data_IF_709803844229
#
_entry.id   IF_709803844229
#
_cell.length_a   1.000
_cell.length_b   1.000
_cell.length_c   1.000
_cell.angle_alpha   90.00
_cell.angle_beta   90.00
_cell.angle_gamma   90.00
#
_symmetry.space_group_name_H-M   'P 1'
#
loop_
_entity.id
_entity.type
_entity.pdbx_description
1 polymer ?
#
# COMPACT_ATOMS: atom_id res chain seq x y z
N UNK A 1 36.82 -48.12 48.72
CA UNK A 1 36.54 -48.79 47.67
C UNK A 1 34.90 -48.18 47.10
N UNK A 2 34.58 -49.18 47.94
CA UNK A 2 32.81 -49.31 48.18
C UNK A 2 32.11 -47.77 48.03
N UNK A 3 32.29 -47.06 49.49
CA UNK A 3 31.90 -45.97 49.70
C UNK A 3 31.91 -44.92 48.08
N UNK A 4 33.23 -44.91 47.94
CA UNK A 4 33.14 -44.22 46.63
C UNK A 4 32.39 -44.36 45.21
N UNK A 5 32.24 -45.49 45.23
CA UNK A 5 31.16 -46.31 44.15
C UNK A 5 29.55 -45.54 44.51
N UNK A 6 29.69 -45.69 45.66
CA UNK A 6 28.00 -45.73 46.07
C UNK A 6 27.72 -43.70 45.92
N UNK A 7 28.86 -43.05 46.28
CA UNK A 7 28.82 -41.69 46.37
C UNK A 7 28.89 -41.29 44.50
N UNK A 8 29.17 -41.80 43.74
CA UNK A 8 29.15 -42.10 42.16
C UNK A 8 27.90 -42.64 41.80
N UNK A 9 27.53 -43.36 42.06
CA UNK A 9 25.90 -43.72 41.78
C UNK A 9 25.05 -42.91 42.06
N UNK A 10 24.94 -42.45 43.33
CA UNK A 10 24.14 -41.21 44.22
C UNK A 10 24.17 -39.77 43.04
N UNK A 11 25.83 -39.54 42.75
CA UNK A 11 25.28 -38.45 41.86
C UNK A 11 25.12 -38.55 40.26
N UNK A 12 25.04 -40.30 39.98
CA UNK A 12 24.19 -40.36 38.48
C UNK A 12 22.70 -40.21 39.04
N UNK A 13 22.17 -41.01 39.93
CA UNK A 13 20.39 -40.81 40.25
C UNK A 13 20.55 -39.30 40.14
N UNK A 14 21.18 -38.50 41.08
CA UNK A 14 20.69 -36.95 40.87
C UNK A 14 20.81 -36.25 39.45
N UNK A 15 21.85 -36.83 38.86
CA UNK A 15 21.69 -36.33 37.44
C UNK A 15 20.64 -36.53 36.37
N UNK A 16 20.18 -38.01 36.79
CA UNK A 16 18.81 -38.31 35.91
C UNK A 16 17.67 -37.65 36.29
N UNK A 17 17.94 -37.32 37.55
CA UNK A 17 16.34 -36.84 38.90
C UNK A 17 16.05 -35.43 37.79
N UNK A 18 18.06 -34.73 37.68
CA UNK A 18 17.84 -33.80 37.29
C UNK A 18 17.49 -33.46 35.82
N UNK A 19 17.61 -34.17 35.01
CA UNK A 19 17.36 -34.45 33.44
C UNK A 19 15.86 -34.63 33.30
N UNK A 20 14.89 -35.66 34.06
CA UNK A 20 13.69 -35.39 34.30
C UNK A 20 12.94 -33.98 34.28
N UNK A 21 13.62 -33.53 35.54
CA UNK A 21 12.54 -32.08 36.05
C UNK A 21 12.79 -31.32 35.13
N UNK A 22 14.30 -31.09 34.28
CA UNK A 22 14.23 -30.40 33.49
C UNK A 22 13.48 -30.56 31.83
N UNK A 23 13.48 -31.65 31.72
CA UNK A 23 12.47 -32.05 30.49
C UNK A 23 10.98 -31.76 30.98
N UNK A 24 10.31 -32.08 31.89
CA UNK A 24 9.18 -32.00 32.72
C UNK A 24 8.65 -30.42 32.19
N UNK A 25 9.98 -29.89 32.79
CA UNK A 25 9.53 -28.04 32.85
C UNK A 25 9.32 -27.33 31.73
N UNK A 26 10.00 -28.02 30.49
CA UNK A 26 10.04 -27.90 29.13
C UNK A 26 8.93 -28.00 28.04
N UNK A 27 7.95 -29.25 28.83
CA UNK A 27 7.38 -29.86 27.79
C UNK A 27 5.57 -28.77 28.66
N UNK A 28 5.70 -28.59 29.60
CA UNK A 28 4.82 -27.43 30.65
C UNK A 28 4.98 -26.35 29.56
N UNK A 29 5.94 -25.70 29.44
CA UNK A 29 6.02 -24.53 28.67
C UNK A 29 6.05 -24.74 27.27
N UNK A 30 6.15 -25.50 26.32
CA UNK A 30 6.02 -25.90 24.95
C UNK A 30 4.46 -26.23 24.97
N UNK A 31 3.54 -26.93 25.78
CA UNK A 31 2.49 -27.14 25.68
C UNK A 31 1.59 -25.82 25.89
N UNK A 32 1.89 -24.54 26.77
CA UNK A 32 1.03 -23.96 27.00
C UNK A 32 1.58 -22.76 25.59
N UNK A 33 2.46 -22.47 24.99
CA UNK A 33 3.01 -21.93 24.03
C UNK A 33 2.49 -22.30 22.50
N UNK A 34 1.98 -23.64 22.53
CA UNK A 34 1.98 -23.73 21.25
C UNK A 34 0.19 -23.99 20.87
N UNK A 35 -0.74 -24.22 22.32
CA UNK A 35 -1.78 -24.13 21.95
C UNK A 35 -2.55 -22.79 22.05
N UNK A 36 -1.53 -21.53 22.51
CA UNK A 36 -2.08 -20.24 22.32
C UNK A 36 -1.77 -19.62 20.98
N UNK A 37 -0.94 -19.98 20.49
CA UNK A 37 -0.20 -19.86 19.12
C UNK A 37 -1.55 -20.47 18.25
N UNK A 38 -1.67 -21.52 17.79
CA UNK A 38 -2.46 -21.74 17.28
C UNK A 38 -3.80 -20.87 16.98
N UNK A 39 -4.74 -20.59 18.57
CA UNK A 39 -5.57 -20.37 18.67
C UNK A 39 -5.71 -18.66 17.84
N UNK A 40 -4.45 -17.86 18.44
CA UNK A 40 -4.53 -16.75 17.68
C UNK A 40 -4.20 -16.43 16.32
N UNK A 41 -3.69 -17.63 15.51
CA UNK A 41 -3.68 -18.02 14.50
C UNK A 41 -4.91 -18.22 13.65
N UNK A 42 -5.73 -18.99 14.33
CA UNK A 42 -6.76 -19.00 14.05
C UNK A 42 -8.04 -17.85 13.89
N UNK A 43 -7.82 -17.03 15.10
CA UNK A 43 -8.86 -15.60 15.22
C UNK A 43 -8.25 -14.29 14.57
N UNK A 44 -7.10 -14.80 14.04
CA UNK A 44 -6.17 -13.96 13.00
C UNK A 44 -6.79 -14.08 11.94
N UNK A 45 -6.71 -15.08 11.38
CA UNK A 45 -7.08 -15.56 9.77
C UNK A 45 -8.70 -14.86 9.25
N UNK A 46 -9.81 -15.64 10.42
CA UNK A 46 -10.86 -15.25 10.74
C UNK A 46 -11.33 -13.68 10.24
N UNK A 47 -10.19 -12.52 11.56
CA UNK A 47 -10.77 -11.58 11.25
C UNK A 47 -10.04 -10.48 10.36
N UNK A 48 -9.37 -11.52 9.46
CA UNK A 48 -8.77 -11.50 7.95
C UNK A 48 -9.02 -11.35 7.25
N UNK A 49 -10.18 -12.65 6.83
CA UNK A 49 -11.04 -13.04 5.94
C UNK A 49 -12.26 -11.85 5.75
N UNK A 50 -12.92 -11.34 6.73
CA UNK A 50 -13.70 -10.08 6.79
C UNK A 50 -13.43 -9.38 6.44
N UNK A 51 -12.61 -8.90 6.94
CA UNK A 51 -11.99 -7.36 6.95
C UNK A 51 -11.67 -7.21 5.05
N UNK A 52 -11.38 -8.45 4.43
CA UNK A 52 -10.31 -8.46 2.93
C UNK A 52 -11.68 -8.42 2.45
N UNK A 53 -13.10 -9.36 2.65
CA UNK A 53 -14.58 -9.38 2.05
C UNK A 53 -14.78 -8.13 2.05
N UNK A 54 -15.03 -7.24 3.22
CA UNK A 54 -15.77 -6.07 3.47
C UNK A 54 -14.62 -4.64 2.77
N UNK A 55 -13.44 -4.80 1.99
CA UNK A 55 -12.91 -4.12 1.06
C UNK A 55 -12.96 -4.42 -0.17
N UNK A 56 -13.29 -6.04 -0.42
CA UNK A 56 -13.53 -6.60 -2.11
C UNK A 56 -15.05 -6.18 -2.31
N UNK A 57 -16.18 -5.83 -1.21
CA UNK A 57 -17.32 -5.58 -1.11
C UNK A 57 -17.54 -3.74 -1.46
N UNK A 58 -16.81 -2.91 -1.06
CA UNK A 58 -16.35 -1.75 -1.63
C UNK A 58 -15.64 -1.14 -2.80
N UNK A 59 -14.80 -1.96 -2.85
CA UNK A 59 -14.04 -2.23 -4.17
C UNK A 59 -14.86 -2.24 -5.35
N UNK A 60 -16.04 -3.40 -5.15
CA UNK A 60 -16.77 -3.59 -6.19
C UNK A 60 -17.92 -2.36 -6.11
N UNK A 61 -18.27 -2.15 -5.06
CA UNK A 61 -19.37 -0.76 -5.35
C UNK A 61 -19.07 0.19 -5.82
N UNK A 62 -17.38 0.68 -5.75
CA UNK A 62 -16.80 2.08 -6.27
C UNK A 62 -16.61 1.84 -8.16
N UNK A 63 -16.48 0.58 -8.11
CA UNK A 63 -16.20 0.23 -9.49
C UNK A 63 -17.46 0.10 -10.80
N UNK A 64 -18.18 -0.41 -9.82
CA UNK A 64 -20.05 0.28 -10.22
C UNK A 64 -20.38 1.33 -10.51
N UNK A 65 -19.74 2.14 -9.69
CA UNK A 65 -20.36 3.83 -9.77
C UNK A 65 -19.81 4.49 -10.72
N UNK A 66 -18.47 4.06 -10.83
CA UNK A 66 -17.35 4.42 -12.23
C UNK A 66 -18.08 3.77 -13.75
N UNK A 67 -18.43 2.60 -13.24
CA UNK A 67 -19.27 2.40 -14.63
C UNK A 67 -20.41 2.86 -14.76
N UNK A 68 -21.42 3.35 -13.61
CA UNK A 68 -22.18 4.13 -14.31
C UNK A 68 -21.96 5.23 -15.20
N UNK A 69 -21.27 6.59 -14.18
CA UNK A 69 -20.59 6.89 -14.62
C UNK A 69 -19.88 7.92 -16.01
N UNK A 70 -19.26 6.71 -16.28
CA UNK A 70 -18.60 6.14 -17.53
C UNK A 70 -19.90 6.33 -18.80
N UNK A 71 -20.39 4.99 -18.25
CA UNK A 71 -22.18 4.88 -19.12
C UNK A 71 -22.51 6.02 -19.61
N UNK A 72 -22.77 6.97 -18.43
CA UNK A 72 -23.46 7.85 -18.67
C UNK A 72 -22.83 8.91 -19.77
N UNK A 73 -21.26 9.74 -19.48
CA UNK A 73 -20.44 10.29 -20.18
C UNK A 73 -20.40 9.72 -21.71
N UNK A 74 -20.36 8.58 -21.85
CA UNK A 74 -20.12 8.15 -23.20
C UNK A 74 -21.56 8.22 -24.03
N UNK A 75 -22.82 7.99 -23.10
CA UNK A 75 -24.26 8.39 -23.81
C UNK A 75 -24.18 10.17 -24.05
N UNK A 76 -23.34 10.58 -23.10
CA UNK A 76 -23.56 12.23 -23.64
C UNK A 76 -22.63 12.54 -24.46
N UNK A 77 -22.02 11.99 -25.09
CA UNK A 77 -20.54 12.01 -25.96
C UNK A 77 -21.23 11.48 -27.72
N UNK A 78 -21.76 10.46 -27.40
CA UNK A 78 -22.63 10.23 -28.47
C UNK A 78 -23.72 11.07 -28.85
N UNK A 79 -24.59 11.74 -28.42
CA UNK A 79 -25.50 12.88 -28.41
C UNK A 79 -24.84 13.87 -28.78
N UNK A 80 -23.50 14.76 -28.50
CA UNK A 80 -22.88 15.48 -29.10
C UNK A 80 -22.57 15.06 -30.94
N UNK A 81 -21.99 13.93 -30.66
CA UNK A 81 -21.45 13.38 -31.85
C UNK A 81 -22.93 13.52 -33.19
N UNK A 82 -23.70 12.83 -32.70
CA UNK A 82 -25.21 12.65 -33.75
C UNK A 82 -25.41 14.14 -34.04
N UNK A 83 -25.13 15.40 -32.59
CA UNK A 83 -25.73 16.66 -32.91
C UNK A 83 -24.88 17.24 -33.76
N UNK A 84 -23.21 17.42 -33.25
CA UNK A 84 -21.88 17.38 -34.63
C UNK A 84 -22.31 17.07 -36.00
N UNK A 85 -22.41 15.53 -36.37
CA UNK A 85 -23.06 15.19 -37.04
C UNK A 85 -24.06 15.99 -38.17
N UNK A 86 -25.37 15.42 -37.46
CA UNK A 86 -26.45 16.74 -37.95
C UNK A 86 -26.51 18.25 -38.55
N UNK A 87 -25.23 18.70 -37.72
CA UNK A 87 -24.43 19.82 -38.26
C UNK A 87 -23.98 19.97 -39.70
N UNK A 88 -23.29 18.81 -39.60
CA UNK A 88 -22.60 19.07 -40.82
C UNK A 88 -23.12 18.35 -41.75
N UNK A 89 -24.21 17.58 -41.87
CA UNK A 89 -25.20 16.73 -43.10
C UNK A 89 -25.80 18.11 -43.13
N UNK A 90 -25.96 19.18 -42.84
CA UNK A 90 -27.13 20.63 -43.11
C UNK A 90 -25.55 21.76 -43.93
N UNK A 91 -24.81 20.97 -43.63
CA UNK A 91 -23.97 22.08 -44.55
C UNK A 91 -23.86 21.65 -45.84
N UNK A 92 -24.55 22.59 -46.72
CA UNK A 92 -24.65 22.83 -48.01
C UNK A 92 -23.06 22.19 -48.42
N UNK A 93 -22.56 21.35 -49.59
CA UNK A 93 -21.40 21.15 -50.29
C UNK A 93 -20.82 22.51 -50.86
N UNK A 94 -20.35 23.48 -50.64
CA UNK A 94 -19.92 24.26 -51.04
C UNK A 94 -18.14 24.82 -50.22
N UNK A 95 -17.37 24.30 -51.06
CA UNK A 95 -16.04 24.49 -50.42
C UNK A 95 -15.52 25.93 -50.62
N UNK A 96 -15.15 26.34 -49.21
CA UNK A 96 -14.13 27.47 -49.40
C UNK A 96 -13.84 27.87 -47.77
N UNK A 97 -12.35 27.16 -47.39
CA UNK A 97 -11.43 28.40 -47.37
C UNK A 97 -11.58 28.55 -45.32
N UNK A 98 -10.74 27.32 -44.37
CA UNK A 98 -10.32 28.05 -43.54
C UNK A 98 -9.28 29.44 -44.40
N UNK A 99 -9.34 30.18 -43.63
CA UNK A 99 -8.46 30.95 -42.27
C UNK A 99 -9.17 31.91 -41.27
N UNK A 100 -9.47 31.64 -40.17
CA UNK A 100 -9.62 32.37 -39.25
C UNK A 100 -9.04 32.33 -37.89
N UNK A 101 -8.25 31.56 -37.99
CA UNK A 101 -7.33 31.28 -36.45
C UNK A 101 -6.42 32.56 -36.59
N UNK A 102 -6.12 33.39 -36.64
CA UNK A 102 -4.84 34.30 -36.61
C UNK A 102 -5.02 35.85 -35.92
N UNK A 103 -6.26 35.80 -35.17
CA UNK A 103 -6.70 37.03 -34.39
C UNK A 103 -7.07 37.03 -32.96
N UNK A 104 -6.54 36.28 -32.40
CA UNK A 104 -6.58 36.44 -30.97
C UNK A 104 -5.20 35.63 -29.98
N UNK A 105 -4.17 35.93 -30.28
CA UNK A 105 -2.91 36.14 -29.70
C UNK A 105 -2.59 37.66 -29.37
N UNK A 106 -1.99 37.54 -27.63
CA UNK A 106 -1.37 39.22 -27.49
C UNK A 106 -2.18 40.12 -27.01
N UNK A 107 -2.83 40.36 -25.82
CA UNK A 107 -2.81 41.33 -25.29
C UNK A 107 -3.31 41.57 -23.53
N UNK A 108 -2.26 41.08 -23.07
CA UNK A 108 -2.20 41.51 -21.81
C UNK A 108 -3.41 41.52 -20.98
N UNK A 109 -3.52 40.90 -19.71
CA UNK A 109 -3.52 41.21 -18.32
C UNK A 109 -3.02 39.68 -17.22
N UNK A 110 -1.87 39.82 -17.04
CA UNK A 110 -1.92 39.08 -15.28
C UNK A 110 -2.94 39.31 -14.39
N UNK A 111 -4.24 38.60 -14.17
CA UNK A 111 -4.97 38.40 -13.14
C UNK A 111 -5.26 37.02 -12.67
N UNK A 112 -4.66 36.75 -11.35
CA UNK A 112 -4.13 35.96 -10.19
C UNK A 112 -5.72 34.94 -10.27
N UNK A 113 -5.74 34.03 -11.33
CA UNK A 113 -6.29 32.64 -10.76
C UNK A 113 -5.58 31.69 -9.66
N UNK A 114 -6.33 31.82 -8.69
CA UNK A 114 -5.83 30.92 -7.87
C UNK A 114 -6.37 30.03 -8.06
N UNK A 115 -5.70 28.98 -8.06
CA UNK A 115 -6.08 27.64 -8.08
C UNK A 115 -6.73 27.32 -6.56
N UNK A 116 -8.30 27.78 -6.20
CA UNK A 116 -8.74 27.13 -5.07
C UNK A 116 -8.67 25.74 -4.83
N UNK A 117 -7.52 25.18 -4.81
CA UNK A 117 -7.58 23.78 -4.28
C UNK A 117 -8.48 24.14 -2.86
N UNK A 118 -9.62 23.88 -2.68
CA UNK A 118 -10.37 23.49 -1.66
C UNK A 118 -10.35 22.31 -0.95
N UNK A 119 -9.54 22.67 0.04
CA UNK A 119 -9.25 21.58 1.18
C UNK A 119 -10.40 20.92 0.94
N UNK A 120 -10.50 19.53 0.95
CA UNK A 120 -12.38 18.84 1.55
C UNK A 120 -12.20 18.83 3.49
N UNK A 121 -12.82 19.96 3.49
CA UNK A 121 -13.15 20.09 5.37
C UNK A 121 -13.79 18.84 5.62
N UNK A 122 -12.56 18.05 6.88
CA UNK A 122 -13.01 17.58 7.87
C UNK A 122 -14.79 16.71 8.51
N UNK A 123 -14.95 15.99 8.24
CA UNK A 123 -15.78 15.62 8.61
C UNK A 123 -15.21 14.12 9.53
N UNK A 124 -15.63 15.21 10.94
CA UNK A 124 -15.12 14.23 12.26
C UNK A 124 -16.12 13.09 12.47
N UNK A 125 -15.18 12.22 13.13
CA UNK A 125 -14.98 11.16 13.56
C UNK A 125 -15.60 11.15 15.26
N UNK A 126 -16.68 10.71 15.78
CA UNK A 126 -16.21 10.80 16.91
C UNK A 126 -15.27 10.23 18.28
N UNK A 127 -14.69 10.89 19.17
CA UNK A 127 -13.88 10.43 19.68
C UNK A 127 -14.06 9.19 20.29
N UNK A 128 -13.58 8.41 20.36
CA UNK A 128 -13.51 7.29 21.59
C UNK A 128 -11.46 7.03 22.16
N UNK A 129 -11.33 7.02 22.74
CA UNK A 129 -10.30 7.40 23.55
C UNK A 129 -9.18 5.89 24.01
N UNK A 130 -8.21 5.72 22.45
CA UNK A 130 -7.11 4.58 22.88
C UNK A 130 -6.97 4.54 21.56
N UNK A 131 -6.15 5.01 20.59
CA UNK A 131 -5.78 4.28 19.54
C UNK A 131 -3.93 5.45 19.11
N UNK A 132 -2.93 4.35 18.96
CA UNK A 132 -1.77 4.53 18.71
C UNK A 132 -1.83 5.18 17.02
N UNK A 133 -1.73 6.62 16.77
CA UNK A 133 -1.62 7.24 15.76
C UNK A 133 -0.33 6.81 14.89
N UNK A 134 -0.72 5.89 14.36
CA UNK A 134 0.41 5.21 12.99
C UNK A 134 -0.12 6.14 12.12
N UNK A 135 0.58 7.62 11.97
CA UNK A 135 1.25 8.19 11.09
C UNK A 135 1.23 7.64 9.42
N UNK A 136 0.04 8.52 9.05
CA UNK A 136 -0.79 8.44 7.00
C UNK A 136 0.23 8.64 6.69
N UNK A 137 1.14 9.73 6.96
CA UNK A 137 1.97 11.02 6.35
C UNK A 137 3.75 9.94 6.35
N UNK A 138 3.91 9.19 7.18
CA UNK A 138 4.83 8.09 6.80
C UNK A 138 4.59 7.48 5.92
N UNK A 139 3.29 6.53 5.43
CA UNK A 139 3.45 5.82 4.23
C UNK A 139 3.35 6.47 3.35
N UNK A 140 3.00 7.76 2.92
CA UNK A 140 2.95 8.14 1.63
C UNK A 140 4.52 8.69 1.37
N UNK A 141 5.42 8.93 1.87
CA UNK A 141 6.81 9.46 2.04
C UNK A 141 7.38 8.17 1.59
N UNK A 142 7.39 6.83 2.44
CA UNK A 142 8.01 5.44 1.82
C UNK A 142 7.46 4.75 0.66
N UNK A 143 6.46 5.57 0.20
CA UNK A 143 6.38 4.87 -1.11
C UNK A 143 6.94 5.94 -2.32
N UNK A 144 6.97 7.26 -1.83
CA UNK A 144 7.46 8.10 -2.76
C UNK A 144 9.27 8.08 -3.11
N UNK A 145 9.89 7.29 -1.89
CA UNK A 145 11.59 7.26 -1.72
C UNK A 145 11.12 5.91 -2.62
N UNK A 146 10.60 5.02 -2.46
CA UNK A 146 10.84 3.41 -3.14
C UNK A 146 10.71 3.87 -4.48
N UNK A 147 9.68 4.76 -5.33
CA UNK A 147 9.41 5.00 -6.12
C UNK A 147 11.26 5.99 -7.11
N UNK A 148 11.52 6.45 -6.49
CA UNK A 148 12.55 7.42 -6.51
C UNK A 148 13.32 6.73 -6.80
N UNK A 149 14.07 5.33 -5.94
CA UNK A 149 15.05 4.43 -5.64
C UNK A 149 15.16 3.76 -7.16
N UNK A 150 13.83 3.49 -7.70
CA UNK A 150 13.64 2.48 -8.47
C UNK A 150 13.93 3.39 -9.42
N UNK A 151 13.22 4.02 -9.82
CA UNK A 151 14.03 5.41 -11.29
C UNK A 151 15.31 5.39 -11.40
N UNK A 152 15.68 5.85 -9.99
CA UNK A 152 17.37 6.20 -10.01
C UNK A 152 17.97 5.12 -10.59
N UNK A 153 17.80 3.70 -10.32
CA UNK A 153 18.21 2.87 -10.40
C UNK A 153 18.33 2.28 -11.54
N UNK A 154 17.38 2.54 -12.31
CA UNK A 154 16.50 2.12 -13.72
C UNK A 154 17.48 3.43 -14.83
N UNK A 155 18.03 4.33 -14.10
CA UNK A 155 18.99 5.91 -15.12
C UNK A 155 20.30 5.09 -14.69
N UNK A 156 20.56 4.02 -14.01
CA UNK A 156 22.08 3.70 -13.98
C UNK A 156 23.05 3.79 -12.99
N UNK A 157 22.46 4.96 -11.94
CA UNK A 157 22.85 5.13 -10.90
C UNK A 157 23.30 4.44 -9.61
N UNK A 158 24.90 4.44 -9.14
CA UNK A 158 25.45 3.64 -8.15
C UNK A 158 24.23 3.45 -6.69
N UNK A 159 24.56 2.45 -6.29
CA UNK A 159 23.62 2.28 -5.20
C UNK A 159 23.87 3.34 -3.78
N UNK A 160 25.34 3.58 -4.03
CA UNK A 160 25.92 4.90 -2.99
C UNK A 160 25.20 6.07 -3.35
N UNK A 161 25.07 6.72 -4.57
CA UNK A 161 24.62 8.05 -4.69
C UNK A 161 23.37 7.95 -4.80
N UNK A 162 22.36 6.68 -5.29
CA UNK A 162 21.01 6.57 -4.65
C UNK A 162 21.10 6.24 -2.98
N UNK A 163 21.10 6.70 -2.55
CA UNK A 163 21.18 6.31 -0.87
C UNK A 163 21.94 7.94 -0.70
N UNK A 164 22.66 8.70 -1.12
CA UNK A 164 22.53 10.27 -0.85
C UNK A 164 21.95 10.94 -1.12
N UNK A 165 21.12 10.46 -2.51
CA UNK A 165 19.78 11.21 -2.79
C UNK A 165 18.22 11.13 -2.22
N UNK A 166 18.23 9.76 -2.01
CA UNK A 166 17.25 9.70 -1.42
C UNK A 166 17.04 9.38 0.33
N UNK A 167 17.87 9.47 1.06
CA UNK A 167 18.10 9.43 2.19
C UNK A 167 17.86 7.85 2.70
N UNK A 168 17.65 7.15 2.20
CA UNK A 168 17.73 5.56 2.56
C UNK A 168 19.11 4.80 2.37
N UNK A 169 19.18 4.01 3.24
CA UNK A 169 20.23 2.85 3.46
C UNK A 169 20.66 2.27 2.23
N UNK A 170 21.78 2.15 1.98
CA UNK A 170 22.53 0.80 0.60
C UNK A 170 22.10 -0.19 0.86
N UNK A 171 21.72 -0.72 2.23
CA UNK A 171 21.45 -1.96 2.06
C UNK A 171 19.93 -2.23 2.07
N UNK A 172 19.14 -1.46 2.04
CA UNK A 172 17.52 -1.25 1.79
C UNK A 172 17.31 -0.76 0.33
N UNK A 173 18.28 -0.08 -0.56
CA UNK A 173 18.49 0.18 -1.90
C UNK A 173 18.55 -1.34 -2.07
N UNK A 174 19.77 -1.76 -2.23
CA UNK A 174 19.74 -3.32 -2.54
C UNK A 174 18.91 -4.15 -2.63
N UNK A 175 18.60 -4.33 -1.22
CA UNK A 175 17.16 -5.24 -1.19
C UNK A 175 15.84 -4.92 -2.14
N UNK A 176 15.88 -3.15 -2.45
CA UNK A 176 14.52 -2.94 -3.13
C UNK A 176 14.56 -3.39 -4.51
N UNK A 177 15.83 -3.56 -4.36
CA UNK A 177 16.78 -3.69 -5.98
C UNK A 177 16.42 -5.53 -6.60
N UNK A 178 17.21 -5.83 -6.11
CA UNK A 178 17.05 -7.78 -5.90
C UNK A 178 15.79 -7.71 -6.34
N UNK A 179 15.03 -7.44 -5.13
CA UNK A 179 13.25 -7.46 -5.16
C UNK A 179 12.56 -7.79 -6.48
N UNK A 180 13.10 -6.42 -7.36
CA UNK A 180 12.56 -5.94 -8.51
C UNK A 180 13.29 -6.07 -9.81
N UNK A 181 14.49 -6.57 -9.53
CA UNK A 181 14.92 -7.81 -10.65
C UNK A 181 14.31 -8.64 -11.37
N UNK A 182 13.69 -8.12 -12.77
CA UNK A 182 13.26 -9.59 -13.60
C UNK A 182 14.50 -9.71 -13.82
#
# INVERSE_FOLDING_TARGET
MFLNLIIFMLVIILIVIFMLYKRQTLLNLFSHTMASSTIQFQEQIEGTAEVVIQRLEERIRYLEDILITADAEIARLDKEITRAEKLLDKEPKDGQLLPELSKFSEKEKEEKMQISFQPLNSMQEPIDKNDKVIDNEKEVIRIHKRNSVLALAEQGYSSIEIAKTTGISKSEIILLLQLNKK
#
